data_IF_764023258258
#
_entry.id   IF_764023258258
#
_cell.length_a   1.000
_cell.length_b   1.000
_cell.length_c   1.000
_cell.angle_alpha   90.00
_cell.angle_beta   90.00
_cell.angle_gamma   90.00
#
_symmetry.space_group_name_H-M   'P 1'
#
loop_
_entity.id
_entity.type
_entity.pdbx_description
1 polymer ?
#
# COMPACT_ATOMS: atom_id res chain seq x y z
N UNK A 1 11.84 -0.25 27.18
CA UNK A 1 10.24 0.48 26.63
C UNK A 1 9.20 -0.40 26.85
N UNK A 2 8.66 -1.17 26.87
CA UNK A 2 7.63 -1.84 26.72
C UNK A 2 7.01 -1.61 28.73
N UNK A 3 7.56 -2.03 29.19
CA UNK A 3 7.14 -2.00 30.96
C UNK A 3 7.35 -0.03 31.00
N UNK A 4 7.72 0.40 30.28
CA UNK A 4 7.59 2.08 30.59
C UNK A 4 6.03 2.90 29.87
N UNK A 5 6.51 2.09 28.27
CA UNK A 5 4.94 2.45 27.68
C UNK A 5 3.42 1.81 28.54
N UNK A 6 3.81 0.76 29.14
CA UNK A 6 2.75 0.21 29.45
C UNK A 6 2.18 1.09 31.25
N UNK A 7 2.89 1.86 31.61
CA UNK A 7 2.55 2.49 32.44
C UNK A 7 1.78 4.11 32.24
N UNK A 8 1.89 4.16 31.43
CA UNK A 8 1.30 5.44 30.37
C UNK A 8 0.16 5.71 30.50
N UNK A 9 -0.58 6.70 30.96
CA UNK A 9 -2.11 7.09 30.64
C UNK A 9 -2.49 7.12 29.03
N UNK A 10 -3.42 7.35 28.72
CA UNK A 10 -3.87 7.12 27.35
C UNK A 10 -3.46 8.99 26.73
N UNK A 11 -3.59 9.91 27.76
CA UNK A 11 -3.28 11.37 27.43
C UNK A 11 -2.01 11.32 27.32
N UNK A 12 -0.87 10.80 27.85
CA UNK A 12 0.33 10.68 27.88
C UNK A 12 0.55 10.23 26.37
N UNK A 13 0.22 8.72 26.16
CA UNK A 13 0.06 8.67 24.79
C UNK A 13 -0.28 8.84 23.91
N UNK A 14 -1.30 9.67 23.90
CA UNK A 14 -1.83 10.67 22.84
C UNK A 14 -0.51 11.82 22.44
N UNK A 15 -0.44 12.15 23.80
CA UNK A 15 0.66 13.19 23.30
C UNK A 15 1.90 12.99 22.34
N UNK A 16 2.59 11.62 22.91
CA UNK A 16 3.58 10.95 21.92
C UNK A 16 3.30 10.53 20.79
N UNK A 17 1.66 10.59 20.79
CA UNK A 17 1.51 10.30 18.88
C UNK A 17 1.36 11.29 18.32
N UNK A 18 0.61 12.56 18.79
CA UNK A 18 0.61 13.86 18.65
C UNK A 18 2.01 14.58 17.52
N UNK A 19 3.00 14.64 18.83
CA UNK A 19 4.18 14.84 18.47
C UNK A 19 4.60 14.31 16.94
N UNK A 20 4.84 13.28 17.50
CA UNK A 20 5.32 12.16 16.10
C UNK A 20 4.60 12.60 15.11
N UNK A 21 3.48 12.48 14.81
CA UNK A 21 2.68 13.35 13.89
C UNK A 21 2.97 14.56 12.98
N UNK A 22 3.16 15.50 13.88
CA UNK A 22 3.73 16.52 13.76
C UNK A 22 4.94 16.78 12.93
N UNK A 23 5.84 16.15 13.93
CA UNK A 23 7.26 16.06 13.26
C UNK A 23 7.28 15.43 11.54
N UNK A 24 6.81 14.02 11.42
CA UNK A 24 5.90 13.54 10.18
C UNK A 24 6.14 14.50 9.45
N UNK A 25 4.73 15.45 9.62
CA UNK A 25 4.37 16.21 9.17
C UNK A 25 5.62 17.14 8.39
N UNK A 26 5.56 17.92 9.55
CA UNK A 26 6.94 19.15 9.18
C UNK A 26 7.68 18.33 8.16
N UNK A 27 8.71 17.47 8.20
CA UNK A 27 9.02 16.67 6.90
C UNK A 27 9.06 16.09 5.92
N UNK A 28 7.64 16.33 5.87
CA UNK A 28 6.82 15.25 5.04
C UNK A 28 7.90 15.25 3.54
N UNK A 29 7.89 16.44 3.22
CA UNK A 29 8.23 16.67 1.86
C UNK A 29 9.72 16.29 1.93
N UNK A 30 10.72 16.55 2.72
CA UNK A 30 12.19 16.11 2.47
C UNK A 30 12.25 14.44 2.72
N UNK A 31 11.13 13.68 3.82
CA UNK A 31 11.28 12.51 3.68
C UNK A 31 10.77 12.01 2.82
N UNK A 32 9.90 12.61 1.37
CA UNK A 32 9.38 12.39 0.16
C UNK A 32 10.53 11.95 -1.10
N UNK A 33 11.43 12.99 -0.47
CA UNK A 33 12.66 13.37 -1.71
C UNK A 33 13.74 12.10 -1.10
N UNK A 34 13.95 12.03 0.11
CA UNK A 34 14.66 10.55 0.12
C UNK A 34 14.21 9.80 -0.11
N UNK A 35 12.97 9.15 -0.07
CA UNK A 35 12.34 8.22 -0.60
C UNK A 35 12.76 7.78 -2.40
N UNK A 36 12.34 9.09 -2.81
CA UNK A 36 12.22 9.54 -4.27
C UNK A 36 13.78 8.63 -4.67
N UNK A 37 14.85 9.75 -4.42
CA UNK A 37 16.30 9.74 -4.70
C UNK A 37 16.83 8.08 -4.58
N UNK A 38 16.67 7.86 -2.94
CA UNK A 38 16.83 6.31 -2.97
C UNK A 38 16.43 5.24 -3.80
N UNK A 39 14.92 5.86 -4.02
CA UNK A 39 14.48 4.26 -4.94
C UNK A 39 14.39 4.23 -6.03
N UNK A 40 14.54 5.33 -7.16
CA UNK A 40 14.22 5.99 -8.11
C UNK A 40 12.85 6.00 -8.49
N UNK A 41 11.63 5.55 -7.66
CA UNK A 41 10.62 5.32 -7.75
C UNK A 41 9.24 6.24 -7.56
N UNK A 42 8.31 6.19 -8.38
CA UNK A 42 7.34 6.90 -8.08
C UNK A 42 7.54 8.45 -8.54
N UNK A 43 6.64 9.21 -7.90
CA UNK A 43 6.46 10.78 -7.78
C UNK A 43 6.56 10.99 -7.00
N UNK A 44 7.62 12.22 -6.74
CA UNK A 44 7.74 13.29 -5.13
C UNK A 44 6.97 13.79 -4.61
N UNK A 45 6.08 14.58 -5.36
CA UNK A 45 5.11 15.12 -4.62
C UNK A 45 3.69 14.34 -3.94
N UNK A 46 3.83 13.35 -4.76
CA UNK A 46 2.88 12.33 -4.37
C UNK A 46 3.25 11.38 -3.52
N UNK A 47 4.82 11.07 -2.98
CA UNK A 47 5.45 10.32 -1.90
C UNK A 47 5.31 11.75 -0.93
N UNK A 48 4.67 12.91 -0.78
CA UNK A 48 4.58 13.73 0.32
C UNK A 48 3.24 13.32 0.65
N UNK A 49 2.73 13.55 -0.48
CA UNK A 49 0.70 13.51 0.04
C UNK A 49 0.42 12.09 0.78
N UNK A 50 1.37 11.15 0.30
CA UNK A 50 1.29 9.74 1.59
C UNK A 50 2.08 9.83 2.84
N UNK A 51 3.09 10.67 3.10
CA UNK A 51 3.57 10.58 4.21
C UNK A 51 2.49 12.04 4.64
N UNK A 52 1.97 12.81 4.58
CA UNK A 52 0.84 13.84 5.06
C UNK A 52 0.01 12.49 5.43
N UNK A 53 -0.69 11.91 4.51
CA UNK A 53 -1.85 11.05 4.83
C UNK A 53 -1.51 10.32 6.36
N UNK A 54 0.16 9.75 6.04
CA UNK A 54 0.29 8.50 7.03
C UNK A 54 0.24 9.57 8.36
N UNK A 55 0.60 10.96 8.69
CA UNK A 55 1.03 10.98 9.80
C UNK A 55 -0.37 11.96 10.01
N UNK A 56 -0.90 13.35 9.56
CA UNK A 56 -1.84 13.99 9.97
C UNK A 56 -3.29 13.32 9.67
N UNK A 57 -3.81 13.08 8.84
CA UNK A 57 -4.81 12.42 8.68
C UNK A 57 -5.12 10.89 9.78
N UNK A 58 -4.01 10.11 9.28
CA UNK A 58 -3.76 8.92 10.41
C UNK A 58 -4.44 9.37 12.34
N UNK A 59 -3.61 10.60 12.57
CA UNK A 59 -3.65 11.05 13.64
C UNK A 59 -4.68 11.66 14.01
N UNK A 60 -5.75 12.20 13.32
CA UNK A 60 -7.05 12.72 13.64
C UNK A 60 -7.96 11.55 13.16
N UNK A 61 -7.67 10.47 12.26
CA UNK A 61 -8.53 9.70 12.64
C UNK A 61 -8.41 8.03 13.68
N UNK A 62 -7.41 8.52 14.68
CA UNK A 62 -7.36 7.59 15.71
C UNK A 62 -7.17 7.99 17.31
N UNK A 63 -7.08 9.69 17.29
CA UNK A 63 -7.03 10.79 18.42
C UNK A 63 -7.56 10.31 19.63
N UNK A 64 -8.64 10.07 19.19
CA UNK A 64 -10.00 9.64 20.05
C UNK A 64 -10.40 8.66 20.50
N UNK A 65 -9.42 7.82 19.82
CA UNK A 65 -9.63 5.94 20.33
C UNK A 65 -8.86 5.72 21.89
N UNK A 66 -9.64 5.46 22.66
CA UNK A 66 -9.04 4.68 23.36
C UNK A 66 -8.27 3.33 23.29
N UNK A 67 -7.06 3.52 23.49
CA UNK A 67 -6.44 2.04 23.32
C UNK A 67 -5.23 1.81 24.46
N UNK A 68 -5.20 1.96 25.48
CA UNK A 68 -4.56 1.69 26.85
C UNK A 68 -5.83 1.91 27.72
N UNK A 69 -5.69 1.27 28.93
CA UNK A 69 -6.12 1.15 30.49
C UNK A 69 -7.68 0.79 30.03
N UNK A 70 -8.80 1.27 30.94
CA UNK A 70 -10.42 1.37 30.43
C UNK A 70 -10.54 1.95 28.93
N UNK A 71 -11.35 1.00 28.40
CA UNK A 71 -11.52 1.08 27.52
C UNK A 71 -13.02 1.01 27.08
N UNK A 72 -13.61 0.43 27.97
CA UNK A 72 -15.28 0.58 28.23
C UNK A 72 -16.08 -0.27 29.12
N UNK A 73 -17.25 0.04 29.76
CA UNK A 73 -17.78 -0.97 30.63
C UNK A 73 -19.30 -1.16 30.27
N UNK A 74 -19.61 -2.20 30.56
CA UNK A 74 -21.13 -2.93 30.50
C UNK A 74 -21.36 -3.03 31.75
N UNK A 75 -22.23 -2.00 32.58
CA UNK A 75 -22.89 -2.45 33.48
C UNK A 75 -23.93 -3.40 33.57
N UNK A 76 -24.55 -3.69 32.78
CA UNK A 76 -25.08 -4.57 32.87
C UNK A 76 -24.73 -5.87 32.98
N UNK A 77 -23.67 -6.22 32.49
CA UNK A 77 -23.28 -7.69 32.63
C UNK A 77 -21.95 -7.47 33.76
N UNK A 78 -21.96 -6.19 34.42
CA UNK A 78 -20.40 -6.36 35.25
C UNK A 78 -19.19 -6.39 34.74
N UNK A 79 -19.17 -5.68 33.15
CA UNK A 79 -17.60 -6.35 32.50
C UNK A 79 -17.72 -4.86 32.72
N UNK A 80 -15.71 -5.08 32.46
CA UNK A 80 -15.16 -3.71 32.31
C UNK A 80 -13.94 -4.26 31.37
N UNK A 81 -13.72 -3.37 30.17
CA UNK A 81 -12.81 -3.85 28.99
C UNK A 81 -11.58 -3.22 29.34
N UNK A 82 -10.34 -3.68 29.23
CA UNK A 82 -9.43 -3.46 29.62
C UNK A 82 -8.21 -3.29 28.32
N UNK A 83 -7.93 -2.73 27.70
CA UNK A 83 -6.72 -2.31 26.95
C UNK A 83 -5.10 -2.18 27.13
N UNK A 84 -4.35 -3.58 26.99
CA UNK A 84 -3.19 -3.60 27.15
C UNK A 84 -2.31 -3.78 26.16
N UNK A 85 -0.94 -3.56 26.02
CA UNK A 85 -0.11 -4.13 24.91
C UNK A 85 0.09 -5.22 24.79
N UNK A 86 0.02 -5.51 23.50
CA UNK A 86 0.67 -7.19 23.31
C UNK A 86 1.99 -7.32 23.14
N UNK A 87 2.82 -6.54 23.02
CA UNK A 87 4.61 -6.38 23.67
C UNK A 87 5.05 -5.54 22.50
N UNK A 88 6.35 -6.51 22.25
CA UNK A 88 6.94 -5.68 20.97
C UNK A 88 6.39 -6.23 19.49
N UNK A 89 6.23 -5.29 18.96
CA UNK A 89 6.00 -5.53 17.60
C UNK A 89 6.92 -4.98 16.65
N UNK A 90 7.25 -6.79 15.93
CA UNK A 90 8.28 -6.04 14.15
C UNK A 90 7.54 -5.98 12.68
N UNK A 91 8.16 -4.97 12.91
CA UNK A 91 7.36 -3.68 11.54
C UNK A 91 8.20 -4.23 10.40
N UNK A 92 7.64 -4.75 9.44
CA UNK A 92 8.10 -4.75 8.23
C UNK A 92 7.70 -4.00 7.16
N UNK A 93 8.57 -3.26 6.79
CA UNK A 93 8.01 -1.92 5.62
C UNK A 93 8.69 -2.53 4.06
N UNK A 94 7.70 -2.27 3.04
CA UNK A 94 7.81 -2.45 1.52
C UNK A 94 8.60 -1.37 0.91
N UNK A 95 9.54 -1.54 0.07
CA UNK A 95 10.38 -0.32 -1.01
C UNK A 95 9.33 0.41 -1.69
N UNK A 96 8.28 0.31 -1.63
CA UNK A 96 6.98 1.20 -2.60
C UNK A 96 6.67 2.42 -1.44
N UNK A 97 6.48 2.04 -0.30
CA UNK A 97 6.10 3.57 0.34
C UNK A 97 6.65 3.35 1.79
N UNK A 98 8.07 3.58 1.71
CA UNK A 98 8.98 3.27 2.79
C UNK A 98 8.78 4.11 3.83
N UNK A 99 8.75 5.18 3.70
CA UNK A 99 8.75 6.48 4.67
C UNK A 99 7.07 6.63 5.44
N UNK A 100 6.21 6.52 4.66
CA UNK A 100 4.42 6.75 5.01
C UNK A 100 4.63 5.11 5.86
N UNK A 101 4.92 4.14 5.69
CA UNK A 101 4.56 2.68 6.51
C UNK A 101 5.60 2.76 7.30
N UNK A 102 6.57 3.54 7.47
CA UNK A 102 7.68 3.43 8.68
C UNK A 102 6.41 4.38 9.98
N UNK A 103 5.87 6.02 9.27
CA UNK A 103 5.74 6.74 10.04
C UNK A 103 4.44 6.40 10.22
N UNK A 104 3.29 5.49 9.66
CA UNK A 104 1.67 4.84 10.37
C UNK A 104 2.33 3.91 11.64
N UNK A 105 3.22 2.97 10.90
CA UNK A 105 3.40 1.54 11.53
C UNK A 105 3.93 2.42 13.39
N UNK A 106 4.41 3.17 13.06
CA UNK A 106 5.20 3.25 14.91
C UNK A 106 3.80 4.06 15.49
N UNK A 107 3.55 5.14 14.45
CA UNK A 107 1.95 5.72 15.30
C UNK A 107 1.02 4.70 15.86
N UNK A 108 0.48 3.94 15.20
CA UNK A 108 -0.17 2.99 15.37
C UNK A 108 0.61 1.91 16.71
N UNK A 109 1.55 1.26 16.92
CA UNK A 109 2.75 0.65 17.72
C UNK A 109 2.50 1.61 18.84
N UNK A 110 3.07 2.81 18.57
CA UNK A 110 3.01 3.59 20.17
C UNK A 110 1.56 4.01 20.32
N UNK A 111 0.65 3.91 19.85
CA UNK A 111 -0.84 4.20 20.43
C UNK A 111 -1.82 3.25 20.96
N UNK A 112 -1.20 2.06 20.65
CA UNK A 112 -1.17 0.92 21.61
C UNK A 112 -0.71 0.37 22.61
N UNK A 113 0.42 1.35 22.85
CA UNK A 113 1.59 1.30 23.80
C UNK A 113 2.43 0.32 24.02
N UNK A 114 2.83 -0.54 22.43
CA UNK A 114 3.67 -1.45 21.75
C UNK A 114 5.21 -0.68 21.77
N UNK A 115 6.04 -0.73 21.96
CA UNK A 115 7.51 -0.37 20.98
C UNK A 115 7.67 -1.41 20.03
N UNK A 116 8.16 -0.84 18.75
CA UNK A 116 7.98 -1.48 17.13
C UNK A 116 9.83 -1.49 17.10
N UNK A 117 10.24 -2.52 16.54
CA UNK A 117 11.41 -2.88 15.78
C UNK A 117 10.92 -2.92 14.29
N UNK A 118 11.96 -2.73 13.37
CA UNK A 118 11.67 -2.37 11.99
C UNK A 118 12.72 -3.09 11.61
N UNK A 119 12.15 -4.18 10.80
CA UNK A 119 12.51 -4.83 9.31
C UNK A 119 12.61 -3.97 8.25
N UNK A 120 13.48 -3.03 7.63
CA UNK A 120 13.40 -2.08 6.37
C UNK A 120 13.71 -2.93 5.00
N UNK A 121 12.86 -2.33 3.77
CA UNK A 121 13.72 -3.46 2.69
C UNK A 121 14.81 -2.66 2.25
N UNK A 122 15.95 -4.07 2.00
CA UNK A 122 16.97 -2.93 1.90
C UNK A 122 17.20 -1.73 0.67
N UNK A 123 16.66 -1.67 -0.47
CA UNK A 123 16.19 -0.94 -1.42
C UNK A 123 15.74 0.49 -1.04
N UNK A 124 15.19 0.61 0.48
CA UNK A 124 14.78 1.63 1.11
C UNK A 124 15.09 2.05 2.49
N UNK A 125 16.60 1.39 2.86
CA UNK A 125 16.64 1.68 4.65
C UNK A 125 17.08 2.60 4.74
N UNK A 126 17.77 3.74 3.97
CA UNK A 126 17.96 5.40 4.57
C UNK A 126 17.05 5.84 4.39
N UNK A 127 15.98 6.17 3.44
CA UNK A 127 14.70 6.57 3.81
C UNK A 127 13.65 6.15 4.69
N UNK A 128 13.77 5.06 5.04
CA UNK A 128 12.95 4.42 5.98
C UNK A 128 13.66 4.34 7.73
N UNK A 129 14.84 4.78 7.59
CA UNK A 129 15.87 4.66 9.10
C UNK A 129 15.48 6.41 9.38
N UNK A 130 15.58 7.34 7.91
CA UNK A 130 15.40 8.45 8.12
C UNK A 130 13.83 8.79 9.30
N UNK A 131 12.78 8.53 7.93
CA UNK A 131 11.72 8.55 8.84
C UNK A 131 11.07 7.95 10.59
N UNK A 132 11.81 6.99 10.94
CA UNK A 132 11.92 6.52 11.96
C UNK A 132 12.69 6.90 12.95
N UNK A 133 13.77 7.85 12.81
CA UNK A 133 14.70 8.87 13.69
C UNK A 133 14.30 10.14 13.45
N UNK A 134 13.38 10.77 13.13
CA UNK A 134 12.81 11.50 13.53
C UNK A 134 11.30 11.85 14.04
N UNK A 135 10.99 10.46 13.71
CA UNK A 135 9.20 10.42 14.78
C UNK A 135 10.07 9.83 15.86
N UNK A 136 10.54 9.03 16.37
CA UNK A 136 11.64 8.69 17.66
C UNK A 136 11.83 9.59 18.37
N UNK A 137 12.83 10.73 17.63
CA UNK A 137 13.20 12.25 18.51
C UNK A 137 12.54 12.87 18.95
N UNK A 138 11.07 12.89 17.75
CA UNK A 138 9.77 13.61 18.66
C UNK A 138 9.23 12.87 19.48
N UNK A 139 8.67 11.70 19.72
CA UNK A 139 8.41 10.75 20.76
C UNK A 139 9.25 11.05 21.94
N UNK A 140 10.60 10.70 21.74
CA UNK A 140 11.52 10.90 22.84
C UNK A 140 11.09 12.20 23.74
N UNK A 141 11.01 13.52 22.75
CA UNK A 141 11.38 14.73 23.60
C UNK A 141 9.38 15.18 24.22
N UNK A 142 8.33 14.38 23.66
CA UNK A 142 7.19 14.06 24.20
C UNK A 142 7.40 12.78 25.25
N UNK A 143 7.83 12.18 25.93
CA UNK A 143 8.21 11.85 27.28
C UNK A 143 8.49 9.71 26.72
N UNK A 144 8.34 9.98 25.61
CA UNK A 144 8.37 8.37 25.27
C UNK A 144 10.15 7.17 25.60
N UNK A 145 9.85 6.19 25.74
CA UNK A 145 11.48 5.74 26.17
C UNK A 145 11.99 5.74 25.15
N UNK A 146 13.60 5.57 25.27
CA UNK A 146 14.41 5.90 23.70
C UNK A 146 14.46 4.93 22.95
N UNK A 147 14.13 3.71 23.55
CA UNK A 147 13.98 2.33 22.63
C UNK A 147 12.44 1.52 22.17
N UNK A 148 11.60 2.68 22.58
CA UNK A 148 10.61 2.48 21.83
C UNK A 148 10.34 2.53 20.35
N UNK A 149 11.21 2.74 19.39
CA UNK A 149 11.34 2.69 18.05
C UNK A 149 12.54 2.24 17.56
N UNK A 150 12.94 0.89 17.11
CA UNK A 150 14.02 0.28 16.98
C UNK A 150 14.42 0.10 15.40
N UNK A 151 15.55 -0.45 14.91
CA UNK A 151 15.66 -1.13 13.54
C UNK A 151 16.62 -1.79 13.69
N UNK A 152 16.56 -2.98 12.66
CA UNK A 152 17.53 -3.51 11.92
C UNK A 152 18.50 -3.15 11.16
N UNK A 153 20.03 -2.47 11.41
CA UNK A 153 21.15 -1.63 11.20
C UNK A 153 21.24 -2.16 9.91
N UNK A 154 21.74 -3.12 9.71
CA UNK A 154 21.81 -4.09 8.13
C UNK A 154 20.57 -4.92 7.52
N UNK A 155 20.10 -4.60 6.94
CA UNK A 155 18.59 -5.43 6.67
C UNK A 155 19.44 -6.38 5.95
N UNK A 156 18.57 -7.75 5.84
CA UNK A 156 18.96 -9.03 5.13
C UNK A 156 17.67 -9.84 5.05
N UNK A 157 17.30 -10.77 4.49
CA UNK A 157 15.83 -11.71 4.30
C UNK A 157 16.39 -11.67 5.30
N UNK A 158 17.63 -13.11 5.93
CA UNK A 158 17.67 -13.59 6.83
C UNK A 158 17.84 -12.96 8.42
N UNK A 159 17.75 -11.45 8.68
CA UNK A 159 17.74 -10.55 9.89
C UNK A 159 16.39 -10.54 10.22
N UNK A 160 15.44 -10.21 9.03
CA UNK A 160 14.08 -9.84 9.02
C UNK A 160 13.52 -11.02 9.34
N UNK A 161 14.10 -12.61 8.99
CA UNK A 161 13.31 -13.78 9.65
C UNK A 161 13.48 -13.94 10.97
N UNK A 162 14.72 -13.78 11.64
CA UNK A 162 15.09 -14.24 12.77
C UNK A 162 14.55 -12.66 13.43
N UNK A 163 14.45 -12.01 13.51
CA UNK A 163 13.33 -10.72 13.88
C UNK A 163 12.08 -11.50 14.22
N UNK A 164 11.46 -11.44 13.20
CA UNK A 164 9.81 -12.08 12.89
C UNK A 164 9.50 -13.20 14.02
N UNK A 165 10.77 -14.34 13.95
CA UNK A 165 10.40 -15.52 14.91
C UNK A 165 11.34 -15.16 16.47
N UNK A 166 12.22 -14.21 16.53
CA UNK A 166 12.61 -13.90 18.13
C UNK A 166 11.53 -14.28 18.95
N UNK A 167 12.17 -14.62 20.03
CA UNK A 167 10.54 -15.25 20.74
C UNK A 167 9.92 -13.79 22.21
N UNK A 168 10.90 -13.09 21.85
CA UNK A 168 10.26 -11.70 22.42
C UNK A 168 9.37 -11.03 22.18
N UNK A 169 9.32 -11.37 19.95
CA UNK A 169 8.74 -10.32 19.20
C UNK A 169 6.78 -10.88 20.27
N UNK A 170 5.71 -10.18 19.45
CA UNK A 170 4.76 -10.19 20.16
C UNK A 170 3.52 -10.47 19.02
N UNK A 171 3.97 -9.45 18.05
CA UNK A 171 3.45 -9.52 16.73
C UNK A 171 4.02 -9.08 15.69
N UNK A 172 3.91 -9.45 14.28
CA UNK A 172 4.62 -9.20 13.03
C UNK A 172 3.51 -8.40 12.02
N UNK A 173 3.92 -7.18 12.30
CA UNK A 173 3.21 -6.00 11.29
C UNK A 173 4.06 -5.77 9.66
N UNK A 174 3.45 -7.10 8.73
CA UNK A 174 4.28 -7.31 7.50
C UNK A 174 3.40 -6.48 6.36
N UNK A 175 4.24 -5.65 5.68
CA UNK A 175 3.80 -5.24 4.39
C UNK A 175 4.46 -5.55 3.04
N UNK A 176 4.34 -6.42 2.51
CA UNK A 176 5.39 -6.62 1.60
C UNK A 176 4.46 -7.69 0.41
N UNK A 177 5.46 -8.19 -0.31
CA UNK A 177 5.20 -9.32 -1.34
C UNK A 177 4.49 -10.66 -0.72
N UNK A 178 3.92 -11.36 -1.32
CA UNK A 178 3.16 -12.80 -1.04
C UNK A 178 4.22 -13.28 0.14
N UNK A 179 5.37 -14.01 -0.12
CA UNK A 179 6.64 -14.84 0.23
C UNK A 179 7.41 -13.99 1.58
N UNK A 180 6.72 -12.45 1.79
CA UNK A 180 6.95 -11.88 3.23
C UNK A 180 6.07 -12.08 3.88
N UNK A 181 4.82 -12.04 3.51
CA UNK A 181 3.39 -12.43 3.99
C UNK A 181 2.97 -13.27 4.35
N UNK A 182 3.55 -14.33 3.96
CA UNK A 182 3.69 -15.55 3.99
C UNK A 182 4.72 -16.24 5.14
N UNK A 183 5.97 -16.07 5.14
CA UNK A 183 6.37 -15.92 6.39
C UNK A 183 6.11 -15.21 7.31
N UNK A 184 5.64 -14.09 7.20
CA UNK A 184 5.37 -13.70 8.34
C UNK A 184 3.56 -14.33 9.11
N UNK A 185 3.01 -14.68 8.61
CA UNK A 185 2.27 -15.94 9.07
C UNK A 185 2.56 -17.46 9.38
N UNK A 186 3.60 -17.83 8.88
CA UNK A 186 4.21 -18.61 9.22
C UNK A 186 5.16 -18.76 10.39
N UNK A 187 5.40 -17.88 11.21
CA UNK A 187 5.77 -17.60 12.50
C UNK A 187 5.26 -18.36 13.25
N UNK A 188 3.73 -18.47 13.39
CA UNK A 188 3.15 -19.38 14.80
C UNK A 188 2.87 -18.26 15.83
N UNK A 189 2.86 -16.91 15.02
CA UNK A 189 2.95 -15.49 16.49
C UNK A 189 1.63 -15.06 15.67
N UNK A 190 0.92 -14.09 16.51
CA UNK A 190 0.17 -13.23 15.50
C UNK A 190 0.78 -12.31 14.70
N UNK A 191 -0.24 -12.27 13.46
CA UNK A 191 0.62 -11.48 12.29
C UNK A 191 -0.67 -10.99 11.72
N UNK A 192 -0.39 -9.48 11.47
CA UNK A 192 -1.32 -8.80 10.63
C UNK A 192 -0.53 -8.80 8.95
N UNK A 193 -1.06 -9.14 7.90
CA UNK A 193 0.11 -8.83 6.91
C UNK A 193 -0.37 -8.67 5.79
N UNK A 194 -0.36 -7.52 5.44
CA UNK A 194 -0.86 -6.95 3.66
C UNK A 194 0.45 -7.35 2.99
N UNK A 195 -0.34 -7.97 1.69
CA UNK A 195 0.36 -8.33 0.42
C UNK A 195 0.06 -7.69 -0.80
N UNK A 196 0.12 -8.35 -1.99
CA UNK A 196 -0.59 -7.50 -3.12
C UNK A 196 -1.99 -7.42 -2.84
N UNK A 197 -2.08 -6.69 -3.60
CA UNK A 197 -3.01 -5.79 -3.99
C UNK A 197 -3.71 -6.21 -5.62
N UNK A 198 -4.67 -7.02 -6.18
CA UNK A 198 -5.03 -7.54 -7.40
C UNK A 198 -6.28 -6.59 -7.60
N UNK A 199 -6.63 -5.32 -7.87
CA UNK A 199 -7.98 -5.09 -7.32
C UNK A 199 -8.47 -4.50 -9.03
N UNK A 200 -9.65 -5.12 -8.89
CA UNK A 200 -10.89 -5.07 -9.87
C UNK A 200 -11.63 -3.81 -9.54
N UNK A 201 -11.94 -3.33 -10.77
CA UNK A 201 -12.90 -1.87 -10.58
C UNK A 201 -13.90 -2.04 -11.61
N UNK A 202 -15.11 -2.17 -11.55
CA UNK A 202 -16.44 -2.65 -12.06
C UNK A 202 -16.98 -1.51 -12.10
N UNK A 203 -16.96 -0.79 -13.64
CA UNK A 203 -17.49 -0.22 -13.96
C UNK A 203 -19.25 -0.79 -15.14
N UNK A 204 -20.19 -0.31 -13.73
CA UNK A 204 -21.33 -0.37 -14.36
C UNK A 204 -22.07 -0.30 -15.09
N UNK A 205 -23.26 -0.55 -15.81
CA UNK A 205 -24.07 0.24 -16.74
C UNK A 205 -24.63 1.55 -16.34
N UNK A 206 -25.14 1.95 -14.85
CA UNK A 206 -26.00 2.72 -14.45
C UNK A 206 -24.90 3.97 -14.32
N UNK A 207 -23.21 3.80 -13.95
CA UNK A 207 -22.13 4.58 -13.23
C UNK A 207 -22.33 5.28 -14.15
N UNK A 208 -21.81 6.93 -13.12
CA UNK A 208 -21.67 8.34 -14.08
C UNK A 208 -20.53 8.26 -14.89
N UNK A 209 -20.00 7.67 -16.24
CA UNK A 209 -18.45 7.01 -17.07
C UNK A 209 -17.75 8.25 -16.81
N UNK A 210 -18.34 9.54 -16.47
CA UNK A 210 -17.17 10.43 -16.65
C UNK A 210 -16.27 10.79 -15.30
N UNK A 211 -17.03 10.29 -14.23
CA UNK A 211 -17.08 10.49 -13.24
C UNK A 211 -15.87 9.24 -12.97
N UNK A 212 -16.19 8.14 -13.04
CA UNK A 212 -15.45 6.96 -13.14
C UNK A 212 -14.14 6.84 -13.49
N UNK A 213 -14.36 7.34 -14.93
CA UNK A 213 -13.31 7.41 -15.67
C UNK A 213 -12.09 8.58 -14.65
N UNK A 214 -12.35 9.47 -14.28
CA UNK A 214 -11.45 10.82 -13.71
C UNK A 214 -11.06 9.81 -12.55
N UNK A 215 -11.86 8.63 -11.57
CA UNK A 215 -11.25 9.10 -10.30
C UNK A 215 -10.35 7.48 -10.69
N UNK A 216 -10.57 6.89 -11.33
CA UNK A 216 -9.66 5.67 -11.75
C UNK A 216 -8.31 5.54 -12.59
N UNK A 217 -8.61 7.11 -13.19
CA UNK A 217 -7.23 7.96 -13.71
C UNK A 217 -6.33 8.33 -12.77
N UNK A 218 -7.19 9.47 -11.61
CA UNK A 218 -6.54 9.85 -10.45
C UNK A 218 -5.91 9.00 -9.84
N UNK A 219 -6.71 7.84 -9.38
CA UNK A 219 -6.01 6.68 -8.47
C UNK A 219 -4.71 5.82 -9.16
N UNK A 220 -5.34 5.60 -10.58
CA UNK A 220 -4.08 4.60 -10.89
C UNK A 220 -2.82 5.25 -11.43
N UNK A 221 -2.86 6.73 -11.94
CA UNK A 221 -1.35 7.33 -11.95
C UNK A 221 -0.84 8.27 -10.75
N UNK A 222 -1.53 8.13 -9.54
CA UNK A 222 -1.08 8.61 -8.10
C UNK A 222 -0.03 7.85 -8.01
N UNK A 223 1.40 8.49 -8.18
CA UNK A 223 2.72 7.83 -7.51
C UNK A 223 2.75 6.80 -8.40
N UNK A 224 2.78 7.25 -9.58
CA UNK A 224 2.76 5.93 -10.94
C UNK A 224 2.54 4.51 -10.24
N UNK A 225 1.14 4.62 -9.95
CA UNK A 225 0.21 3.52 -9.60
C UNK A 225 0.74 2.51 -8.27
N UNK A 226 1.92 3.01 -7.72
CA UNK A 226 2.54 2.28 -6.52
C UNK A 226 1.56 2.69 -4.84
N UNK A 227 0.53 2.55 -5.55
CA UNK A 227 -0.46 2.01 -4.29
C UNK A 227 -1.28 0.20 -4.50
N UNK A 228 -1.08 -0.42 -3.57
CA UNK A 228 -1.59 -2.00 -3.87
C UNK A 228 -2.93 -1.82 -3.58
N UNK A 229 -3.73 -0.74 -3.34
CA UNK A 229 -5.24 -0.36 -3.37
C UNK A 229 -5.88 0.19 -4.97
N UNK A 230 -4.35 0.69 -5.65
CA UNK A 230 -5.17 0.99 -6.93
C UNK A 230 -5.18 -0.08 -7.90
N UNK A 231 -6.47 0.27 -9.03
CA UNK A 231 -6.73 -0.50 -9.51
C UNK A 231 -6.07 -0.92 -10.95
N UNK A 232 -6.20 -2.60 -10.81
CA UNK A 232 -5.24 -3.46 -11.66
C UNK A 232 -5.91 -3.83 -12.96
N UNK A 233 -7.31 -4.37 -12.90
CA UNK A 233 -8.05 -4.76 -13.56
C UNK A 233 -9.25 -3.94 -13.82
N UNK A 234 -9.91 -3.31 -14.82
CA UNK A 234 -11.39 -2.71 -15.26
C UNK A 234 -12.20 -3.76 -16.06
N UNK A 235 -12.90 -3.84 -15.19
CA UNK A 235 -14.38 -4.44 -15.96
C UNK A 235 -15.23 -3.73 -16.34
N UNK A 236 -15.39 -3.52 -17.56
CA UNK A 236 -16.68 -2.56 -18.10
C UNK A 236 -17.84 -3.28 -18.65
N UNK A 237 -19.36 -3.12 -17.95
CA UNK A 237 -19.96 -3.78 -19.07
C UNK A 237 -20.31 -2.78 -20.46
N UNK A 238 -20.30 -4.31 -21.22
CA UNK A 238 -21.01 -3.94 -22.81
C UNK A 238 -21.70 -2.53 -23.07
N UNK A 239 -22.53 -2.11 -22.24
CA UNK A 239 -23.47 -1.33 -22.65
C UNK A 239 -22.24 -0.03 -22.21
N UNK A 240 -21.59 -0.03 -21.58
CA UNK A 240 -21.12 1.86 -21.39
C UNK A 240 -19.50 1.78 -22.36
N UNK A 241 -19.24 0.77 -22.62
CA UNK A 241 -17.84 0.06 -23.26
C UNK A 241 -17.51 1.22 -24.09
N UNK A 242 -18.50 1.73 -25.18
CA UNK A 242 -17.80 2.38 -26.04
C UNK A 242 -17.87 4.14 -25.01
N UNK A 243 -18.32 4.55 -24.56
CA UNK A 243 -18.19 5.63 -23.34
C UNK A 243 -17.01 6.01 -22.91
N UNK A 244 -16.90 4.65 -21.93
CA UNK A 244 -16.07 4.25 -21.17
C UNK A 244 -14.52 4.79 -21.92
N UNK A 245 -14.22 4.46 -23.05
CA UNK A 245 -12.93 4.43 -23.73
C UNK A 245 -12.96 5.41 -24.41
N UNK A 246 -14.19 6.42 -25.16
CA UNK A 246 -14.11 7.45 -25.51
C UNK A 246 -14.01 8.25 -24.25
N UNK A 247 -14.56 8.19 -23.11
CA UNK A 247 -13.82 9.28 -21.96
C UNK A 247 -12.33 9.43 -21.71
N UNK A 248 -11.77 7.98 -21.55
CA UNK A 248 -10.33 7.61 -21.05
C UNK A 248 -9.31 8.37 -22.15
N UNK A 249 -10.02 8.21 -23.72
CA UNK A 249 -9.14 8.87 -24.40
C UNK A 249 -8.81 10.28 -24.61
N UNK A 250 -9.79 11.10 -23.70
CA UNK A 250 -9.86 12.54 -23.62
C UNK A 250 -8.77 12.86 -22.43
N UNK A 251 -8.13 11.80 -21.39
CA UNK A 251 -7.57 11.78 -20.61
C UNK A 251 -6.40 11.79 -20.11
N UNK A 252 -5.45 12.10 -21.83
CA UNK A 252 -3.97 10.90 -22.07
C UNK A 252 -3.72 9.89 -21.31
N UNK A 253 -5.23 8.76 -22.02
CA UNK A 253 -4.75 7.28 -22.02
C UNK A 253 -4.58 6.88 -23.36
N UNK A 254 -3.25 5.75 -23.22
CA UNK A 254 -2.78 5.26 -24.70
C UNK A 254 -3.65 3.72 -24.33
N UNK A 255 -4.51 3.16 -25.20
CA UNK A 255 -4.85 2.09 -25.51
C UNK A 255 -3.98 1.20 -26.28
N UNK A 256 -3.28 0.16 -25.92
CA UNK A 256 -2.41 -0.23 -26.24
C UNK A 256 -3.26 -1.81 -27.49
N UNK A 257 -2.39 -1.16 -28.62
CA UNK A 257 -3.57 -2.19 -29.66
C UNK A 257 -2.71 -3.72 -29.64
N UNK A 258 -3.84 -4.88 -30.83
CA UNK A 258 -3.00 -5.93 -30.42
C UNK A 258 -1.57 -6.41 -30.84
N UNK A 259 -1.55 -6.06 -31.29
CA UNK A 259 0.33 -6.06 -32.04
C UNK A 259 1.52 -5.83 -30.75
N UNK A 260 0.88 -4.67 -30.26
CA UNK A 260 1.52 -4.28 -29.16
C UNK A 260 1.72 -5.36 -27.84
N UNK A 261 0.36 -5.65 -27.87
CA UNK A 261 0.16 -6.16 -26.75
C UNK A 261 1.00 -7.03 -25.75
N UNK A 262 1.88 -8.20 -26.86
CA UNK A 262 2.09 -8.91 -26.52
C UNK A 262 3.86 -8.55 -26.46
N UNK A 263 4.17 -7.23 -27.22
CA UNK A 263 5.45 -6.45 -26.77
C UNK A 263 5.50 -5.91 -25.19
N UNK A 264 4.31 -5.25 -24.90
CA UNK A 264 4.14 -5.11 -23.58
C UNK A 264 4.34 -6.05 -22.58
N UNK A 265 3.42 -7.56 -22.88
CA UNK A 265 3.70 -8.33 -22.18
C UNK A 265 5.37 -8.87 -21.67
N UNK A 266 5.90 -9.33 -22.84
CA UNK A 266 7.41 -9.20 -22.81
C UNK A 266 8.14 -8.65 -21.98
N UNK A 267 7.96 -7.37 -22.12
CA UNK A 267 9.06 -6.37 -21.99
C UNK A 267 8.58 -5.88 -20.31
N UNK A 268 7.89 -6.47 -19.56
CA UNK A 268 7.05 -6.18 -18.20
C UNK A 268 6.95 -7.33 -17.18
N UNK A 269 6.95 -7.89 -18.17
CA UNK A 269 6.73 -9.89 -17.21
C UNK A 269 8.20 -10.12 -17.02
N UNK A 270 8.03 -11.18 -15.91
CA UNK A 270 9.14 -11.39 -15.84
C UNK A 270 9.08 -13.40 -16.57
N UNK A 271 10.21 -13.66 -17.08
CA UNK A 271 10.49 -14.94 -18.09
C UNK A 271 9.29 -15.57 -17.75
N UNK A 272 8.82 -16.66 -16.50
CA UNK A 272 7.89 -17.58 -16.33
C UNK A 272 6.45 -16.55 -16.11
N UNK A 273 5.80 -15.40 -16.42
CA UNK A 273 5.06 -14.52 -16.62
C UNK A 273 4.54 -14.21 -15.30
N UNK A 274 4.74 -14.81 -14.16
CA UNK A 274 3.75 -14.94 -12.60
C UNK A 274 4.18 -13.67 -11.79
N UNK A 275 4.96 -12.65 -12.40
CA UNK A 275 4.87 -11.35 -11.81
C UNK A 275 5.65 -10.18 -12.51
N UNK A 276 5.38 -9.04 -12.42
CA UNK A 276 6.16 -7.98 -13.18
C UNK A 276 7.70 -7.82 -12.55
N UNK A 277 8.66 -7.50 -13.65
CA UNK A 277 10.34 -7.10 -13.81
C UNK A 277 10.04 -6.12 -12.23
N UNK A 278 10.67 -6.32 -11.58
CA UNK A 278 10.84 -4.91 -10.15
C UNK A 278 11.09 -3.68 -10.87
N UNK A 279 11.90 -3.68 -12.28
CA UNK A 279 12.22 -2.50 -12.83
C UNK A 279 10.87 -1.31 -13.53
N UNK A 280 9.81 -2.08 -13.82
CA UNK A 280 8.49 -1.63 -13.95
C UNK A 280 8.07 -0.90 -13.21
N UNK A 281 8.00 -0.77 -11.16
CA UNK A 281 7.50 -0.76 -10.40
C UNK A 281 7.70 0.64 -10.75
N UNK A 282 6.59 1.62 -10.43
CA UNK A 282 6.84 2.72 -10.44
C UNK A 282 7.23 3.45 -11.26
N UNK A 283 7.11 3.15 -12.51
CA UNK A 283 7.57 3.65 -14.07
C UNK A 283 6.50 4.89 -14.34
N UNK A 284 7.29 5.77 -14.95
CA UNK A 284 5.75 6.28 -15.65
C UNK A 284 5.66 5.40 -17.10
N UNK A 285 4.01 6.20 -17.33
CA UNK A 285 3.43 4.97 -18.75
C UNK A 285 4.29 5.59 -20.00
N UNK A 286 5.11 6.36 -19.66
CA UNK A 286 5.65 6.60 -21.03
C UNK A 286 6.77 6.03 -21.25
N UNK A 287 7.74 5.36 -20.12
CA UNK A 287 9.07 4.49 -19.54
C UNK A 287 8.63 3.63 -20.20
N UNK A 288 7.28 3.09 -19.40
CA UNK A 288 6.96 1.76 -19.84
C UNK A 288 7.14 1.34 -21.36
N UNK A 289 6.11 2.19 -22.04
CA UNK A 289 5.94 2.46 -23.19
C UNK A 289 6.90 2.32 -23.91
N UNK A 290 8.14 2.69 -23.67
CA UNK A 290 9.81 3.34 -24.48
C UNK A 290 10.18 1.86 -23.98
N UNK A 291 10.33 0.69 -22.92
CA UNK A 291 10.40 -0.49 -22.65
C UNK A 291 10.22 -1.70 -23.98
N UNK A 292 9.17 -0.96 -24.14
CA UNK A 292 7.74 -1.87 -24.83
C UNK A 292 7.97 -1.80 -26.43
N UNK A 293 9.26 -0.96 -26.84
CA UNK A 293 8.72 -0.28 -27.62
C UNK A 293 7.75 0.00 -28.65
N UNK A 294 7.12 0.48 -27.50
CA UNK A 294 5.57 0.98 -28.04
C UNK A 294 5.68 2.61 -28.30
N UNK A 295 5.56 3.72 -29.00
CA UNK A 295 5.56 4.60 -29.39
C UNK A 295 4.15 5.39 -29.12
N UNK A 296 4.44 6.14 -28.11
CA UNK A 296 3.36 6.71 -27.01
C UNK A 296 3.54 8.08 -27.45
N UNK A 297 2.29 9.30 -27.36
CA UNK A 297 2.65 10.79 -26.82
C UNK A 297 3.14 10.62 -25.35
N UNK A 298 4.20 11.79 -25.68
CA UNK A 298 5.08 12.08 -24.52
C UNK A 298 3.89 13.07 -23.30
N UNK A 299 2.87 13.09 -23.55
CA UNK A 299 1.95 13.23 -22.40
C UNK A 299 0.96 12.11 -22.05
N UNK A 300 1.38 10.93 -22.19
CA UNK A 300 0.70 9.66 -21.81
C UNK A 300 0.58 9.11 -20.06
N UNK A 301 -0.17 9.65 -19.64
CA UNK A 301 -0.17 9.26 -18.23
C UNK A 301 -0.77 7.80 -17.89
N UNK A 302 -1.29 7.02 -18.68
CA UNK A 302 -1.89 5.60 -18.88
C UNK A 302 -1.82 5.01 -19.80
N UNK A 303 -1.29 3.87 -19.79
CA UNK A 303 -1.81 2.38 -20.75
C UNK A 303 -3.10 1.34 -20.41
N UNK A 304 -3.72 1.34 -21.04
CA UNK A 304 -4.69 0.58 -21.13
C UNK A 304 -4.41 -0.50 -22.03
N UNK A 305 -4.50 -2.12 -21.74
CA UNK A 305 -4.42 -3.01 -22.50
C UNK A 305 -5.80 -4.05 -21.84
N UNK A 306 -6.48 -4.25 -23.48
CA UNK A 306 -7.83 -4.76 -23.61
C UNK A 306 -7.11 -6.30 -23.38
N UNK A 307 -7.75 -7.21 -22.47
CA UNK A 307 -7.64 -8.41 -22.37
C UNK A 307 -8.76 -9.29 -22.56
N UNK A 308 -8.62 -10.75 -22.83
CA UNK A 308 -9.94 -11.20 -23.08
C UNK A 308 -10.17 -12.24 -22.36
N UNK A 309 -9.86 -12.24 -20.78
CA UNK A 309 -9.91 -13.08 -19.69
C UNK A 309 -8.83 -12.87 -18.42
N UNK A 310 -8.60 -13.69 -17.34
CA UNK A 310 -7.96 -13.40 -16.13
C UNK A 310 -7.35 -14.89 -16.09
N UNK A 311 -6.43 -14.39 -15.16
CA UNK A 311 -5.90 -15.45 -14.78
C UNK A 311 -4.23 -15.94 -15.21
N UNK A 312 -3.28 -17.57 -15.46
CA UNK A 312 -1.92 -17.39 -16.18
C UNK A 312 -1.86 -17.02 -17.66
N UNK A 313 -3.07 -17.49 -18.27
CA UNK A 313 -3.03 -17.12 -19.60
C UNK A 313 -3.12 -15.51 -19.80
N UNK A 314 -3.48 -14.44 -19.00
CA UNK A 314 -3.61 -13.15 -19.03
C UNK A 314 -2.80 -12.62 -18.01
N UNK A 315 -1.39 -12.79 -18.58
CA UNK A 315 -0.63 -12.06 -17.42
C UNK A 315 -0.48 -10.77 -16.70
N UNK A 316 -0.81 -9.64 -17.44
CA UNK A 316 -1.34 -8.37 -17.50
C UNK A 316 -2.86 -8.18 -16.67
N UNK A 317 -3.87 -9.39 -16.00
CA UNK A 317 -4.73 -9.27 -14.82
C UNK A 317 -3.93 -9.17 -13.78
N UNK A 318 -2.47 -9.57 -13.48
CA UNK A 318 -1.81 -9.23 -12.36
C UNK A 318 -1.62 -7.55 -11.86
N UNK A 319 -1.05 -7.69 -10.12
CA UNK A 319 -0.87 -6.50 -10.20
C UNK A 319 0.15 -5.98 -11.03
N UNK A 320 0.86 -4.85 -10.59
CA UNK A 320 1.27 -4.11 -11.72
C UNK A 320 2.12 -3.10 -11.27
N UNK A 321 1.86 -2.77 -10.54
CA UNK A 321 2.06 -1.59 -9.31
C UNK A 321 2.81 -0.15 -10.07
N UNK A 322 2.06 0.13 -11.14
CA UNK A 322 2.58 0.98 -12.55
C UNK A 322 1.14 1.79 -13.08
N UNK A 323 1.75 2.76 -13.99
CA UNK A 323 0.04 3.52 -14.40
C UNK A 323 -0.10 2.75 -16.08
N UNK A 324 -0.27 1.47 -15.75
CA UNK A 324 -1.03 0.28 -16.53
C UNK A 324 -1.88 -0.51 -16.33
N UNK A 325 -3.47 -0.21 -16.59
CA UNK A 325 -4.77 -1.04 -16.35
C UNK A 325 -4.56 -1.89 -17.27
N UNK A 326 -5.66 -3.12 -17.15
CA UNK A 326 -6.00 -4.35 -17.71
C UNK A 326 -7.82 -3.81 -18.19
N UNK A 327 -7.76 -4.10 -18.91
CA UNK A 327 -9.23 -4.35 -19.42
C UNK A 327 -10.37 -5.45 -19.95
N UNK A 328 -11.25 -5.64 -19.09
CA UNK A 328 -12.08 -6.89 -19.57
C UNK A 328 -13.48 -6.24 -19.79
N UNK A 329 -14.43 -6.70 -21.07
CA UNK A 329 -15.31 -6.36 -20.84
C UNK A 329 -16.66 -7.50 -20.77
N UNK A 330 -17.68 -7.27 -19.85
CA UNK A 330 -18.54 -7.67 -19.19
C UNK A 330 -19.64 -7.92 -20.09
N UNK A 331 -20.60 -9.42 -19.99
CA UNK A 331 -21.39 -9.53 -20.98
C UNK A 331 -22.70 -9.01 -19.88
N UNK A 332 -22.48 -9.17 -18.58
CA UNK A 332 -23.60 -9.10 -17.93
C UNK A 332 -23.27 -8.44 -15.88
N UNK A 333 -24.35 -8.00 -15.33
CA UNK A 333 -23.82 -7.90 -14.20
C UNK A 333 -23.09 -9.00 -13.15
N UNK A 334 -24.06 -10.02 -13.55
CA UNK A 334 -23.49 -11.52 -12.97
C UNK A 334 -22.10 -12.00 -13.53
N UNK A 335 -21.96 -11.88 -14.86
CA UNK A 335 -20.28 -12.00 -15.60
C UNK A 335 -19.29 -11.15 -14.95
N UNK A 336 -19.38 -9.90 -14.74
CA UNK A 336 -18.87 -8.73 -14.31
C UNK A 336 -18.37 -9.32 -13.08
N UNK A 337 -19.19 -9.94 -11.75
CA UNK A 337 -18.42 -10.05 -10.44
C UNK A 337 -18.42 -11.24 -10.36
N UNK A 338 -18.42 -12.23 -11.15
CA UNK A 338 -17.55 -13.66 -11.65
C UNK A 338 -15.72 -13.29 -12.34
N UNK A 339 -15.93 -12.31 -13.21
CA UNK A 339 -14.52 -11.75 -12.99
C UNK A 339 -13.99 -11.11 -12.11
N UNK A 340 -14.73 -10.10 -11.28
CA UNK A 340 -14.15 -9.20 -10.04
C UNK A 340 -13.78 -10.45 -9.23
N UNK A 341 -14.33 -11.39 -8.70
CA UNK A 341 -13.91 -12.63 -7.77
C UNK A 341 -12.89 -13.56 -8.78
N UNK A 342 -12.26 -13.80 -9.85
CA UNK A 342 -11.83 -14.25 -10.45
C UNK A 342 -10.24 -13.54 -9.97
N UNK A 343 -10.18 -12.35 -10.82
CA UNK A 343 -9.47 -11.25 -10.38
C UNK A 343 -8.90 -11.67 -8.99
N UNK A 344 -9.44 -11.12 -7.68
CA UNK A 344 -9.03 -11.05 -6.43
C UNK A 344 -8.91 -12.65 -6.04
N UNK A 345 -9.30 -13.66 -6.40
CA UNK A 345 -8.76 -15.11 -6.25
C UNK A 345 -7.37 -15.40 -7.29
N UNK A 346 -6.60 -15.03 -8.16
CA UNK A 346 -5.76 -14.37 -9.14
C UNK A 346 -4.60 -14.12 -8.43
N UNK A 347 -4.45 -13.00 -7.18
CA UNK A 347 -3.73 -12.42 -6.54
C UNK A 347 -4.01 -11.14 -5.57
N UNK A 348 -5.11 -11.30 -5.20
CA UNK A 348 -5.68 -9.97 -4.15
C UNK A 348 -6.69 -10.50 -3.25
N UNK A 349 -6.92 -11.48 -3.20
CA UNK A 349 -7.95 -12.42 -1.77
C UNK A 349 -7.94 -11.37 -1.00
N UNK A 350 -9.16 -10.55 -0.28
CA UNK A 350 -8.84 -10.18 1.36
C UNK A 350 -8.14 -8.52 0.94
N UNK A 351 -7.87 -7.90 -0.34
CA UNK A 351 -7.40 -6.71 -0.34
C UNK A 351 -8.42 -5.36 -0.84
N UNK A 352 -9.07 -5.52 -1.82
CA UNK A 352 -9.95 -4.36 -2.20
C UNK A 352 -10.32 -4.58 -3.05
N UNK A 353 -11.40 -4.16 -3.25
CA UNK A 353 -12.56 -4.05 -4.96
C UNK A 353 -13.45 -2.85 -4.53
N UNK A 354 -13.27 -2.12 -6.14
CA UNK A 354 -14.09 -1.00 -6.52
C UNK A 354 -15.10 -1.31 -7.03
N UNK A 355 -16.33 -0.55 -6.86
CA UNK A 355 -17.68 -0.68 -8.02
C UNK A 355 -17.85 1.20 -7.86
N UNK A 356 -18.24 1.40 -9.66
CA UNK A 356 -18.56 2.34 -9.97
C UNK A 356 -20.37 2.11 -10.44
N UNK A 357 -20.94 3.01 -9.84
CA UNK A 357 -22.70 2.70 -9.97
C UNK A 357 -23.22 3.44 -9.27
N UNK A 358 -24.89 4.29 -9.63
CA UNK A 358 -25.77 4.43 -8.86
C UNK A 358 -25.93 4.08 -7.32
#
# INVERSE_FOLDING_TARGET
ALKELSKKSQQEINQIVHHMSMAAVDQHMHLAKLAYDETGRGIYEDKAIKNLYASEYIWNSIKDNKTVGIIGEDKQKGLTYVAEPIGVICGVTPTTNPTSTTIFKAMIAIKTGNPIIFAFHPSAQQSSKHAAKVILEAAIKAGAPKDCIQWIEIPSIEATKQLMNHKDIALVLATGGSGMVKSAYSTGKPALGVGPGNVPTYIEKTAHTKRAVNDIIGSKTFDNGMICASEQVMVVDKEVYTDVVKEFKLHQTYFVNKNELQQLEDAIMNEDKTAVKPDIVGKSAVDIAKLSGISVPEKTKLLVAEIDGIGKDYPLSREKLSPLLAMVTAKSTGHALQICEDILKFGGLGHTAVIHTE
#
